data_IF_687928137066
#
_entry.id   IF_687928137066
#
_cell.length_a   1.000
_cell.length_b   1.000
_cell.length_c   1.000
_cell.angle_alpha   90.00
_cell.angle_beta   90.00
_cell.angle_gamma   90.00
#
_symmetry.space_group_name_H-M   'P 1'
#
loop_
_entity.id
_entity.type
_entity.pdbx_description
1 polymer ?
#
# COMPACT_ATOMS: atom_id res chain seq x y z
N UNK A 1 -13.14 57.37 47.81
CA UNK A 1 -14.37 56.49 47.42
C UNK A 1 -14.66 55.94 45.15
N UNK A 2 -14.10 55.23 45.13
CA UNK A 2 -14.61 54.48 43.89
C UNK A 2 -13.61 53.13 42.88
N UNK A 3 -14.02 52.24 43.07
CA UNK A 3 -13.74 51.40 42.88
C UNK A 3 -12.59 50.87 41.59
N UNK A 4 -11.60 50.33 42.08
CA UNK A 4 -10.88 49.30 41.17
C UNK A 4 -11.54 48.13 40.58
N UNK A 5 -11.40 48.06 39.09
CA UNK A 5 -12.28 47.35 38.24
C UNK A 5 -10.78 46.17 37.76
N UNK A 6 -10.92 44.97 38.30
CA UNK A 6 -10.10 43.75 38.44
C UNK A 6 -11.22 43.04 37.05
N UNK A 7 -10.19 43.53 35.87
CA UNK A 7 -10.56 42.85 34.37
C UNK A 7 -10.11 40.78 34.74
N UNK A 8 -10.92 39.93 34.95
CA UNK A 8 -10.80 38.67 34.96
C UNK A 8 -10.02 38.38 33.40
N UNK A 9 -9.07 37.94 33.39
CA UNK A 9 -8.75 37.31 32.01
C UNK A 9 -9.44 35.42 31.93
N UNK A 10 -10.28 35.30 31.63
CA UNK A 10 -10.42 33.73 31.51
C UNK A 10 -9.48 33.49 30.12
N UNK A 11 -8.61 32.59 30.40
CA UNK A 11 -7.73 32.24 29.25
C UNK A 11 -8.18 31.23 28.62
N UNK A 12 -9.07 30.78 27.76
CA UNK A 12 -10.02 29.74 27.05
C UNK A 12 -8.70 28.15 26.59
N UNK A 13 -8.48 27.62 27.46
CA UNK A 13 -7.95 26.66 26.85
C UNK A 13 -8.31 25.65 26.12
N UNK A 14 -7.86 25.67 24.98
CA UNK A 14 -8.38 24.82 23.56
C UNK A 14 -8.06 23.42 23.95
N UNK A 15 -9.33 22.84 24.40
CA UNK A 15 -8.55 21.20 24.41
C UNK A 15 -8.24 20.65 22.77
N UNK A 16 -7.33 20.68 22.41
CA UNK A 16 -7.20 20.02 21.08
C UNK A 16 -7.78 18.16 21.20
N UNK A 17 -9.08 17.80 20.61
CA UNK A 17 -9.14 16.21 20.60
C UNK A 17 -8.24 15.82 19.66
N UNK A 18 -7.46 14.81 20.15
CA UNK A 18 -7.17 14.28 19.06
C UNK A 18 -8.09 13.26 18.13
N UNK A 19 -7.56 13.58 17.40
CA UNK A 19 -8.38 13.05 15.69
C UNK A 19 -7.49 12.09 15.08
N UNK A 20 -8.45 11.08 15.08
CA UNK A 20 -7.42 9.87 14.77
C UNK A 20 -7.52 10.18 13.49
N UNK A 21 -6.16 11.02 12.85
CA UNK A 21 -5.69 10.50 11.48
C UNK A 21 -6.10 8.94 10.51
N UNK A 22 -6.10 9.86 9.20
CA UNK A 22 -6.61 8.51 8.56
C UNK A 22 -5.66 8.52 7.12
N UNK A 23 -4.62 7.29 7.48
CA UNK A 23 -3.49 7.00 6.25
C UNK A 23 -4.21 6.40 5.35
N UNK A 24 -3.91 7.01 3.76
CA UNK A 24 -4.05 6.21 2.57
C UNK A 24 -2.94 5.74 2.45
N UNK A 25 -2.66 4.09 1.96
CA UNK A 25 -1.66 2.87 1.60
C UNK A 25 -2.38 2.65 0.36
N UNK A 26 -1.38 3.21 -0.50
CA UNK A 26 -1.11 2.48 -2.15
C UNK A 26 -0.29 1.70 -1.41
N UNK A 27 -1.35 0.09 -1.89
CA UNK A 27 -0.92 -1.23 -1.88
C UNK A 27 -0.86 -2.48 -3.34
N UNK A 28 0.11 -3.42 -3.13
CA UNK A 28 0.24 -4.12 -4.26
C UNK A 28 -1.30 -5.23 -3.87
N UNK A 29 -1.82 -5.09 -5.30
CA UNK A 29 -3.08 -6.11 -5.23
C UNK A 29 -2.74 -7.47 -4.67
N UNK A 30 -1.13 -7.80 -4.81
CA UNK A 30 -0.61 -9.14 -3.94
C UNK A 30 -0.94 -9.13 -2.49
N UNK A 31 -1.53 -8.24 -1.89
CA UNK A 31 -1.02 -8.00 -0.38
C UNK A 31 -2.63 -7.53 0.03
N UNK A 32 -3.31 -7.62 -1.12
CA UNK A 32 -5.27 -6.88 -0.54
C UNK A 32 -5.60 -8.10 0.96
N UNK A 33 -5.71 -9.64 1.12
CA UNK A 33 -6.28 -10.03 1.81
C UNK A 33 -5.83 -9.88 3.20
N UNK A 34 -4.20 -9.49 3.07
CA UNK A 34 -2.91 -9.66 4.59
C UNK A 34 -3.25 -7.99 4.69
N UNK A 35 -3.84 -7.08 3.93
CA UNK A 35 -3.77 -5.76 4.78
C UNK A 35 -4.94 -5.50 5.13
N UNK A 36 -6.30 -6.32 4.78
CA UNK A 36 -7.74 -6.17 4.91
C UNK A 36 -7.62 -6.82 6.30
N UNK A 37 -7.38 -8.22 6.71
CA UNK A 37 -7.25 -8.86 7.76
C UNK A 37 -6.14 -7.67 8.94
N UNK A 38 -5.20 -7.15 8.51
CA UNK A 38 -4.50 -6.49 9.67
C UNK A 38 -5.05 -4.83 9.98
N UNK A 39 -5.60 -4.64 9.16
CA UNK A 39 -6.54 -3.00 9.32
C UNK A 39 -7.35 -2.97 10.36
N UNK A 40 -8.33 -3.85 11.48
CA UNK A 40 -8.39 -3.78 12.22
C UNK A 40 -8.08 -3.70 13.55
N UNK A 41 -6.88 -4.66 13.56
CA UNK A 41 -5.90 -4.65 14.27
C UNK A 41 -5.28 -3.19 15.20
N UNK A 42 -4.25 -2.91 13.52
CA UNK A 42 -3.66 -1.52 13.63
C UNK A 42 -4.78 -0.12 14.07
N UNK A 43 -5.82 -0.51 13.42
CA UNK A 43 -7.15 0.59 14.04
C UNK A 43 -6.93 0.41 15.56
N UNK A 44 -7.44 -0.57 16.23
CA UNK A 44 -7.38 -0.53 17.39
C UNK A 44 -6.20 0.01 18.14
N UNK A 45 -5.06 -0.66 17.62
CA UNK A 45 -3.75 -0.48 18.49
C UNK A 45 -3.26 0.75 18.60
N UNK A 46 -3.48 1.62 17.34
CA UNK A 46 -3.02 3.02 17.09
C UNK A 46 -3.83 4.17 17.50
N UNK A 47 -5.31 3.64 17.40
CA UNK A 47 -6.30 4.94 17.19
C UNK A 47 -6.48 5.25 15.58
N UNK A 48 -5.62 5.24 14.60
CA UNK A 48 -5.93 6.25 13.75
C UNK A 48 -6.73 5.22 12.93
N UNK A 49 -7.18 5.51 11.48
CA UNK A 49 -7.64 5.22 10.73
C UNK A 49 -6.70 4.90 9.61
N UNK A 50 -6.71 3.74 8.78
CA UNK A 50 -6.39 3.37 7.46
C UNK A 50 -7.30 2.68 6.38
N UNK A 51 -6.85 3.86 4.96
CA UNK A 51 -7.52 3.26 3.72
C UNK A 51 -6.76 2.81 3.08
N UNK A 52 -7.00 1.94 2.16
CA UNK A 52 -6.21 1.37 1.29
C UNK A 52 -6.51 1.71 -0.57
N UNK A 53 -5.53 1.84 -1.28
CA UNK A 53 -6.12 1.58 -2.50
C UNK A 53 -5.28 0.90 -3.55
N UNK A 54 -5.78 -0.54 -4.28
CA UNK A 54 -5.19 -1.79 -4.29
C UNK A 54 -5.05 -1.79 -5.48
N UNK A 55 -3.74 -1.87 -6.38
CA UNK A 55 -3.67 -2.07 -7.84
C UNK A 55 -2.41 -2.52 -8.15
N UNK A 56 -2.01 -2.48 -9.58
CA UNK A 56 -0.66 -3.01 -10.03
C UNK A 56 -0.18 -2.27 -9.21
N UNK A 57 1.65 -2.30 -8.37
CA UNK A 57 2.14 -1.59 -8.19
C UNK A 57 2.66 -0.15 -9.14
N UNK A 58 2.71 -0.63 -10.77
CA UNK A 58 2.87 -0.23 -11.82
C UNK A 58 2.21 0.89 -11.93
N UNK A 59 0.76 0.54 -11.63
CA UNK A 59 -0.13 1.60 -11.96
C UNK A 59 0.01 2.84 -10.49
N UNK A 60 -0.08 2.04 -9.01
CA UNK A 60 -0.07 3.14 -8.26
C UNK A 60 1.24 3.85 -8.41
N UNK A 61 2.42 3.61 -8.92
CA UNK A 61 3.89 4.13 -8.78
C UNK A 61 3.48 5.37 -9.76
N UNK A 62 2.99 5.05 -10.89
CA UNK A 62 2.47 6.13 -11.68
C UNK A 62 1.36 7.39 -11.01
N UNK A 63 0.44 6.68 -10.43
CA UNK A 63 -0.37 7.94 -9.69
C UNK A 63 0.64 8.28 -8.68
N UNK A 64 1.43 7.87 -7.96
CA UNK A 64 2.23 8.60 -7.05
C UNK A 64 3.18 9.84 -7.50
N UNK A 65 4.07 9.48 -8.84
CA UNK A 65 4.52 10.22 -9.04
C UNK A 65 4.27 10.97 -10.24
N UNK A 66 2.27 10.64 -10.45
CA UNK A 66 1.55 12.17 -10.83
C UNK A 66 1.02 13.24 -9.64
N UNK A 67 1.05 12.92 -7.94
CA UNK A 67 0.85 13.35 -7.56
C UNK A 67 -0.67 12.54 -6.39
N UNK A 68 -0.64 12.02 -6.78
CA UNK A 68 -1.88 11.40 -5.93
C UNK A 68 -1.08 10.90 -4.20
N UNK A 69 -2.47 11.62 -3.30
CA UNK A 69 -1.95 11.70 -2.37
C UNK A 69 -1.56 10.43 -1.29
N UNK A 70 -0.94 9.31 -1.33
CA UNK A 70 -0.70 8.27 -1.16
C UNK A 70 0.28 8.64 0.34
N UNK A 71 -0.16 8.29 1.67
CA UNK A 71 0.68 8.42 2.45
C UNK A 71 2.15 6.98 2.88
N UNK A 72 1.79 6.04 2.26
CA UNK A 72 2.55 4.95 2.14
C UNK A 72 2.40 4.21 0.77
N UNK A 73 3.32 3.48 0.71
CA UNK A 73 3.28 2.71 -1.06
C UNK A 73 3.92 1.50 -0.60
N UNK A 74 3.36 0.25 -0.63
CA UNK A 74 3.35 -1.06 -0.95
C UNK A 74 4.20 -1.53 -1.90
N UNK A 75 4.91 -1.69 -2.82
CA UNK A 75 5.42 -2.26 -4.14
C UNK A 75 5.41 -4.05 -3.86
N UNK A 76 5.05 -4.63 -4.89
CA UNK A 76 5.45 -6.12 -5.14
C UNK A 76 7.03 -6.14 -5.62
N UNK A 77 7.43 -5.07 -6.11
CA UNK A 77 8.67 -4.97 -6.54
C UNK A 77 9.49 -3.45 -6.21
N UNK A 78 10.89 -3.86 -6.14
CA UNK A 78 12.38 -2.62 -5.68
C UNK A 78 11.96 -1.67 -7.02
N UNK A 79 11.85 -1.91 -8.24
CA UNK A 79 11.69 -1.14 -9.60
C UNK A 79 10.70 0.29 -9.66
N UNK A 80 9.07 -1.04 -8.99
CA UNK A 80 8.75 0.88 -9.16
C UNK A 80 8.80 1.74 -7.91
N UNK A 81 9.44 1.10 -6.57
CA UNK A 81 9.75 1.65 -5.32
C UNK A 81 10.86 3.01 -5.95
N UNK A 82 11.88 2.31 -6.39
CA UNK A 82 12.72 3.07 -6.93
C UNK A 82 12.38 4.45 -8.14
N UNK A 83 10.88 4.02 -8.53
CA UNK A 83 10.41 4.77 -9.57
C UNK A 83 10.03 6.45 -8.69
N UNK A 84 9.33 5.91 -7.93
CA UNK A 84 9.08 7.20 -6.47
C UNK A 84 10.19 7.57 -6.16
N UNK A 85 10.88 7.38 -5.78
CA UNK A 85 12.47 7.02 -5.16
C UNK A 85 12.93 8.39 -5.70
N UNK A 86 13.45 8.10 -7.05
CA UNK A 86 13.95 8.74 -7.94
C UNK A 86 13.75 10.50 -8.42
N UNK A 87 12.06 10.62 -7.88
CA UNK A 87 11.28 11.98 -8.27
C UNK A 87 11.21 12.70 -6.56
N UNK A 88 12.05 11.96 -5.68
CA UNK A 88 11.94 12.47 -4.35
C UNK A 88 10.97 12.71 -3.56
N UNK A 89 9.67 11.15 -4.00
CA UNK A 89 8.52 11.25 -3.30
C UNK A 89 8.68 10.74 -1.87
N UNK A 90 10.16 9.85 -1.79
CA UNK A 90 10.05 8.93 -0.59
C UNK A 90 10.98 9.35 0.55
N UNK A 91 10.15 10.08 1.56
CA UNK A 91 10.89 10.26 3.05
C UNK A 91 12.39 9.43 2.62
N UNK A 92 13.57 9.86 3.14
CA UNK A 92 14.86 9.41 3.53
C UNK A 92 14.75 8.50 4.73
N UNK A 93 15.23 7.09 4.33
CA UNK A 93 15.26 6.57 5.34
C UNK A 93 14.14 5.81 5.89
N UNK A 94 12.53 6.12 5.09
CA UNK A 94 11.57 5.10 5.66
C UNK A 94 11.33 3.44 4.63
N UNK A 95 12.19 4.12 3.86
CA UNK A 95 12.70 2.52 2.52
C UNK A 95 12.51 1.53 3.09
N UNK A 96 11.88 0.66 3.10
CA UNK A 96 12.30 -0.87 3.94
C UNK A 96 12.10 -2.57 2.53
N UNK A 97 12.80 -3.20 2.58
CA UNK A 97 12.57 -4.56 2.10
C UNK A 97 11.55 -5.38 2.83
N UNK A 98 9.75 -4.79 2.90
CA UNK A 98 9.22 -5.91 4.34
C UNK A 98 8.87 -6.85 3.81
N UNK A 99 8.85 -7.40 2.77
CA UNK A 99 7.78 -8.79 2.20
C UNK A 99 9.00 -9.61 1.16
N UNK A 100 9.11 -11.22 0.95
CA UNK A 100 8.98 -11.64 -0.17
C UNK A 100 8.44 -12.61 -0.52
N UNK A 101 8.10 -12.69 -1.85
CA UNK A 101 7.30 -13.87 -2.53
C UNK A 101 7.76 -14.78 -3.65
N UNK A 102 7.40 -15.46 -3.86
CA UNK A 102 7.56 -16.82 -4.87
C UNK A 102 6.38 -16.81 -6.22
N UNK A 103 6.96 -16.59 -7.20
CA UNK A 103 6.08 -17.03 -8.61
C UNK A 103 5.76 -18.59 -8.84
N UNK A 104 4.12 -18.68 -8.95
CA UNK A 104 3.75 -19.89 -9.17
C UNK A 104 3.11 -19.92 -10.22
N UNK A 105 3.13 -21.13 -10.70
CA UNK A 105 1.90 -21.87 -12.12
C UNK A 105 0.51 -21.91 -10.73
N UNK A 106 -0.44 -21.46 -11.09
CA UNK A 106 -1.71 -21.91 -10.23
C UNK A 106 -2.60 -22.76 -12.08
N UNK A 107 -3.67 -23.57 -11.32
CA UNK A 107 -4.10 -24.14 -12.17
C UNK A 107 -5.87 -24.00 -11.29
N UNK A 108 -6.90 -24.00 -12.12
CA UNK A 108 -8.26 -24.55 -11.20
C UNK A 108 -8.22 -25.91 -10.42
N UNK A 109 -9.07 -25.10 -9.85
CA UNK A 109 -8.64 -26.33 -8.30
C UNK A 109 -9.47 -27.73 -8.93
N UNK A 110 -10.38 -27.77 -9.89
CA UNK A 110 -10.99 -29.16 -10.41
C UNK A 110 -10.19 -29.54 -11.90
N UNK A 111 -8.56 -28.82 -12.10
CA UNK A 111 -8.38 -28.89 -13.29
C UNK A 111 -7.52 -30.33 -13.21
N UNK A 112 -7.41 -30.87 -14.41
CA UNK A 112 -6.66 -32.40 -14.55
C UNK A 112 -5.46 -32.67 -15.01
N UNK A 113 -4.57 -30.43 -15.54
CA UNK A 113 -3.75 -30.16 -15.81
C UNK A 113 -2.90 -30.32 -14.87
N UNK A 114 -1.32 -30.93 -15.23
CA UNK A 114 -0.58 -30.92 -14.28
C UNK A 114 0.85 -30.22 -14.60
N UNK A 115 1.04 -29.50 -13.55
CA UNK A 115 2.19 -27.98 -14.06
C UNK A 115 3.50 -28.54 -13.08
N UNK A 116 4.32 -29.44 -13.87
CA UNK A 116 6.03 -29.48 -12.61
C UNK A 116 6.77 -28.55 -13.17
N UNK A 117 6.84 -27.69 -13.89
CA UNK A 117 7.67 -26.93 -14.45
C UNK A 117 7.43 -26.40 -15.50
N UNK A 118 8.10 -25.07 -15.79
CA UNK A 118 7.65 -24.23 -17.13
C UNK A 118 7.68 -24.91 -18.20
N UNK A 119 8.64 -25.90 -18.61
CA UNK A 119 8.54 -26.64 -19.84
C UNK A 119 7.16 -27.19 -19.78
N UNK A 120 5.72 -27.79 -18.96
CA UNK A 120 4.52 -28.16 -19.08
C UNK A 120 4.01 -27.10 -19.65
N UNK A 121 4.59 -25.86 -19.65
CA UNK A 121 3.47 -24.83 -20.41
C UNK A 121 3.50 -24.35 -21.74
N UNK A 122 4.41 -25.07 -22.34
CA UNK A 122 4.43 -25.17 -23.72
C UNK A 122 3.58 -25.44 -24.50
N UNK A 123 2.89 -26.78 -23.63
CA UNK A 123 1.48 -27.35 -24.46
C UNK A 123 0.27 -26.99 -24.22
N UNK A 124 0.44 -25.90 -23.20
CA UNK A 124 -1.24 -25.19 -22.77
C UNK A 124 -1.69 -24.52 -23.41
N UNK A 125 -2.82 -24.52 -24.06
CA UNK A 125 -3.87 -23.51 -24.94
C UNK A 125 -4.02 -22.46 -24.76
N UNK A 126 -3.49 -22.06 -23.33
CA UNK A 126 -3.62 -20.79 -22.61
C UNK A 126 -3.04 -20.72 -21.20
N UNK A 127 -2.19 -19.83 -21.13
CA UNK A 127 -1.62 -19.35 -20.49
C UNK A 127 -1.85 -17.64 -19.89
N UNK A 128 -2.50 -17.61 -18.87
CA UNK A 128 -2.67 -16.27 -18.51
C UNK A 128 -1.45 -15.89 -17.27
N UNK A 129 -1.11 -14.45 -17.65
CA UNK A 129 -0.10 -13.51 -17.28
C UNK A 129 -0.89 -12.32 -16.95
N UNK A 130 0.20 -11.31 -15.42
CA UNK A 130 0.08 -9.86 -15.28
C UNK A 130 0.84 -9.34 -16.15
N UNK A 131 0.17 -8.41 -17.33
CA UNK A 131 1.19 -7.54 -18.14
C UNK A 131 2.78 -7.60 -17.91
N UNK A 132 3.33 -8.38 -18.74
CA UNK A 132 4.60 -8.65 -18.34
C UNK A 132 5.60 -7.53 -18.48
N UNK A 133 5.43 -6.29 -19.28
CA UNK A 133 5.88 -5.36 -19.69
C UNK A 133 6.03 -3.96 -18.93
N UNK A 134 4.84 -4.24 -17.43
CA UNK A 134 4.83 -3.12 -16.45
C UNK A 134 4.43 -3.79 -15.07
N UNK A 135 3.60 -4.72 -14.86
CA UNK A 135 3.06 -5.65 -13.84
C UNK A 135 3.82 -6.32 -13.04
N UNK A 136 4.33 -5.91 -11.56
CA UNK A 136 5.41 -6.93 -10.88
C UNK A 136 5.25 -8.57 -11.16
N UNK A 137 4.44 -9.28 -10.96
CA UNK A 137 4.05 -10.63 -11.09
C UNK A 137 3.98 -11.33 -12.81
N UNK A 138 3.90 -10.12 -13.55
CA UNK A 138 3.74 -9.85 -15.24
C UNK A 138 5.78 -10.02 -15.71
N UNK A 139 5.97 -9.40 -15.34
CA UNK A 139 7.75 -8.96 -15.44
C UNK A 139 8.24 -10.12 -14.65
N UNK A 140 7.80 -10.78 -13.72
CA UNK A 140 8.97 -11.88 -12.70
C UNK A 140 8.63 -13.46 -13.65
N UNK A 141 7.56 -13.34 -14.50
CA UNK A 141 7.30 -14.41 -15.42
C UNK A 141 7.93 -14.75 -16.37
#
# INVERSE_FOLDING_TARGET
MRSAWWGLLLAWVTVSSARAEEVLVFAAASTTDALQALAPAFQQASGHRVRFAFGASSDLARQVVAGAPADAFLSADEAKLDLVDRVGLVQPGSRVDLLSNRLVVVVPADSKVKVAGPADLKGLKRVVLAEPAAVPAGVYA
#
